data_IF_634202731458
#
_entry.id   IF_634202731458
#
_cell.length_a   1.000
_cell.length_b   1.000
_cell.length_c   1.000
_cell.angle_alpha   90.00
_cell.angle_beta   90.00
_cell.angle_gamma   90.00
#
_symmetry.space_group_name_H-M   'P 1'
#
loop_
_entity.id
_entity.type
_entity.pdbx_description
1 polymer ?
#
# COMPACT_ATOMS: atom_id res chain seq x y z
N UNK A 1 8.71 24.01 21.56
CA UNK A 1 8.29 23.24 20.26
C UNK A 1 7.68 24.43 19.89
N UNK A 2 8.97 24.78 18.75
CA UNK A 2 8.52 25.85 17.04
C UNK A 2 7.60 25.03 16.30
N UNK A 3 6.61 25.21 16.09
CA UNK A 3 5.76 24.59 15.41
C UNK A 3 5.53 25.58 14.04
N UNK A 4 5.54 25.44 12.95
CA UNK A 4 4.88 26.26 11.74
C UNK A 4 3.35 25.95 11.06
N UNK A 5 2.74 27.06 10.93
CA UNK A 5 1.20 26.68 10.65
C UNK A 5 0.98 27.85 9.69
N UNK A 6 0.59 27.34 8.35
CA UNK A 6 0.68 28.36 7.53
C UNK A 6 -1.10 28.09 6.61
N UNK A 7 -1.70 28.96 7.04
CA UNK A 7 -3.39 29.00 6.67
C UNK A 7 -3.72 30.11 5.79
N UNK A 8 -3.73 29.79 4.47
CA UNK A 8 -4.61 30.85 3.57
C UNK A 8 -3.71 31.98 3.20
N UNK A 9 -2.32 31.62 2.94
CA UNK A 9 -1.54 32.50 2.97
C UNK A 9 -1.67 32.79 1.15
N UNK A 10 -2.42 33.72 0.38
CA UNK A 10 -2.45 33.45 -0.55
C UNK A 10 -1.13 34.36 -1.49
N UNK A 11 0.02 35.00 -0.48
CA UNK A 11 1.47 35.23 -0.82
C UNK A 11 2.26 34.71 -0.27
N UNK A 12 1.98 33.07 -0.13
CA UNK A 12 3.73 32.33 0.19
C UNK A 12 3.85 31.78 -1.07
N UNK A 13 4.68 31.80 -1.92
CA UNK A 13 5.43 31.53 -3.19
C UNK A 13 6.53 30.19 -2.75
N UNK A 14 7.61 30.36 -1.66
CA UNK A 14 8.07 29.39 -1.35
C UNK A 14 8.90 30.18 0.18
N UNK A 15 9.85 29.45 0.55
CA UNK A 15 10.72 29.85 2.28
C UNK A 15 12.06 29.94 2.13
N UNK A 16 12.26 31.03 0.70
CA UNK A 16 13.13 32.09 0.80
C UNK A 16 13.44 32.58 1.84
N UNK A 17 15.07 32.39 2.29
CA UNK A 17 15.52 32.80 3.31
C UNK A 17 15.58 32.37 4.49
N UNK A 18 14.89 30.98 4.92
CA UNK A 18 15.40 29.82 5.80
C UNK A 18 16.14 29.07 5.19
N UNK A 19 16.76 29.20 4.70
CA UNK A 19 18.06 28.56 3.98
C UNK A 19 19.05 27.86 5.19
N UNK A 20 19.13 27.84 6.30
CA UNK A 20 20.06 27.41 7.08
C UNK A 20 18.97 26.99 8.29
N UNK A 21 17.87 26.91 8.22
CA UNK A 21 16.92 26.02 9.14
C UNK A 21 17.30 24.22 8.82
N UNK A 22 17.94 24.21 9.96
CA UNK A 22 17.88 22.40 9.73
C UNK A 22 16.87 21.57 10.56
N UNK A 23 15.58 22.23 11.29
CA UNK A 23 14.98 21.75 12.13
C UNK A 23 13.93 22.73 12.35
N UNK A 24 12.47 21.96 12.65
CA UNK A 24 11.06 22.42 12.68
C UNK A 24 10.97 21.10 14.37
N UNK A 25 10.28 22.17 15.30
CA UNK A 25 10.50 21.87 16.70
C UNK A 25 9.15 21.28 17.13
N UNK A 26 8.81 21.11 16.01
CA UNK A 26 6.69 20.71 16.22
C UNK A 26 6.60 20.39 14.81
N UNK A 27 5.52 20.34 14.67
CA UNK A 27 4.89 20.07 13.04
C UNK A 27 4.65 21.08 12.40
N UNK A 28 5.18 21.24 11.39
CA UNK A 28 4.94 21.89 9.60
C UNK A 28 3.70 21.60 9.03
N UNK A 29 3.01 22.75 9.00
CA UNK A 29 1.71 22.17 7.99
C UNK A 29 0.68 23.81 7.31
N UNK A 30 0.89 23.03 6.30
CA UNK A 30 0.46 24.15 4.77
C UNK A 30 -1.34 23.47 4.45
N UNK A 31 -1.49 24.83 4.53
CA UNK A 31 -3.12 24.43 4.08
C UNK A 31 -3.66 26.03 3.57
N UNK A 32 -4.62 25.37 1.97
CA UNK A 32 -4.96 26.69 1.64
C UNK A 32 -3.66 27.49 1.00
N UNK A 33 -2.81 26.82 0.56
CA UNK A 33 -1.45 27.87 -0.13
C UNK A 33 -1.16 27.57 -1.73
N UNK A 34 -2.32 28.25 -2.55
CA UNK A 34 -2.46 27.59 -3.76
C UNK A 34 -1.23 28.41 -4.67
N UNK A 35 -0.51 29.72 -4.16
CA UNK A 35 0.64 30.23 -5.20
C UNK A 35 2.17 29.53 -4.49
N UNK A 36 1.84 28.40 -3.54
CA UNK A 36 3.07 27.60 -3.42
C UNK A 36 3.77 26.87 -4.10
N UNK A 37 4.24 27.54 -4.88
CA UNK A 37 5.20 26.70 -6.28
C UNK A 37 6.66 25.91 -5.51
N UNK A 38 7.17 25.89 -4.45
CA UNK A 38 8.29 25.58 -4.58
C UNK A 38 8.43 25.23 -2.91
N UNK A 39 9.59 23.94 -2.57
CA UNK A 39 10.06 24.33 -0.95
C UNK A 39 11.75 25.06 -1.04
N UNK A 40 11.37 25.85 -1.70
CA UNK A 40 13.02 26.74 -1.83
C UNK A 40 13.21 27.51 -0.46
N UNK A 41 14.39 27.43 0.27
CA UNK A 41 14.76 27.86 1.48
C UNK A 41 14.84 26.85 2.31
N UNK A 42 14.31 25.19 2.34
CA UNK A 42 14.25 24.41 2.87
C UNK A 42 15.14 23.11 2.45
N UNK A 43 16.18 23.61 1.76
CA UNK A 43 17.44 23.29 1.38
C UNK A 43 18.22 22.05 2.45
N UNK A 44 18.26 23.00 3.71
CA UNK A 44 18.93 22.49 4.61
C UNK A 44 18.36 21.74 5.62
N UNK A 45 16.42 21.75 5.89
CA UNK A 45 16.15 21.32 6.33
C UNK A 45 16.13 19.28 6.75
N UNK A 46 16.91 19.47 7.66
CA UNK A 46 17.15 17.97 8.27
C UNK A 46 16.01 17.10 8.99
N UNK A 47 15.04 17.64 9.99
CA UNK A 47 13.82 17.26 10.60
C UNK A 47 13.00 18.27 10.81
N UNK A 48 11.67 17.42 10.80
CA UNK A 48 10.55 18.04 11.97
C UNK A 48 9.92 16.98 12.61
N UNK A 49 10.01 17.59 13.99
CA UNK A 49 10.34 16.61 15.30
C UNK A 49 9.00 16.30 15.14
N UNK A 50 7.30 16.85 14.47
CA UNK A 50 5.99 16.39 14.52
C UNK A 50 5.24 16.18 13.25
N UNK A 51 4.50 16.49 12.74
CA UNK A 51 3.64 16.16 11.56
C UNK A 51 4.41 16.75 10.74
N UNK A 52 4.46 16.85 8.92
CA UNK A 52 4.74 17.42 7.78
C UNK A 52 3.25 16.79 6.92
N UNK A 53 2.86 18.22 7.00
CA UNK A 53 1.14 18.37 6.38
C UNK A 53 0.84 19.18 5.61
N UNK A 54 0.84 18.82 4.25
CA UNK A 54 0.22 19.45 3.07
C UNK A 54 -0.70 19.54 2.15
N UNK A 55 -1.45 20.51 2.43
CA UNK A 55 -3.27 19.64 2.18
C UNK A 55 -3.76 21.14 0.95
N UNK A 56 -3.99 21.06 0.06
CA UNK A 56 -4.48 22.06 -0.67
C UNK A 56 -3.70 23.26 -1.08
N UNK A 57 -2.01 22.83 -1.79
CA UNK A 57 -1.19 23.50 -1.95
C UNK A 57 -1.09 23.24 -3.60
N UNK A 58 -2.19 23.94 -4.17
CA UNK A 58 -2.89 23.75 -5.76
C UNK A 58 -1.38 23.83 -6.35
N UNK A 59 -0.31 24.70 -6.50
CA UNK A 59 0.32 25.27 -7.63
C UNK A 59 2.11 24.53 -7.22
N UNK A 60 1.41 23.63 -5.79
CA UNK A 60 2.75 23.26 -5.45
C UNK A 60 3.14 21.81 -6.56
N UNK A 61 3.87 21.42 -7.24
CA UNK A 61 4.22 20.30 -8.44
C UNK A 61 5.35 19.30 -8.30
N UNK A 62 6.42 19.09 -7.15
CA UNK A 62 6.75 18.67 -6.68
C UNK A 62 7.70 18.78 -5.42
N UNK A 63 8.39 17.90 -4.48
CA UNK A 63 9.11 17.88 -3.35
C UNK A 63 10.73 17.75 -3.46
N UNK A 64 11.32 17.89 -4.44
CA UNK A 64 12.47 17.31 -4.72
C UNK A 64 13.82 18.59 -4.11
N UNK A 65 13.19 19.31 -3.44
CA UNK A 65 13.90 20.91 -2.79
C UNK A 65 14.21 20.21 -1.83
N UNK A 66 13.51 19.33 -0.83
CA UNK A 66 13.40 18.45 0.65
C UNK A 66 14.47 18.29 0.65
N UNK A 67 16.00 18.09 -0.24
CA UNK A 67 17.18 16.91 -0.30
C UNK A 67 17.75 16.59 0.97
N UNK A 68 17.60 17.14 1.89
CA UNK A 68 18.14 16.85 3.23
C UNK A 68 17.63 16.31 4.28
N UNK A 69 15.68 16.70 3.56
CA UNK A 69 14.82 16.34 5.17
C UNK A 69 15.24 14.54 5.36
N UNK A 70 15.76 14.04 6.28
CA UNK A 70 15.79 12.73 6.70
C UNK A 70 14.79 11.99 7.50
N UNK A 71 13.85 12.86 8.62
CA UNK A 71 12.93 12.61 9.53
C UNK A 71 12.01 13.44 9.62
N UNK A 72 10.76 12.65 9.95
CA UNK A 72 9.28 13.40 10.30
C UNK A 72 8.92 12.46 11.41
N UNK A 73 9.01 13.05 12.32
CA UNK A 73 8.24 12.54 13.54
C UNK A 73 7.18 11.92 13.67
N UNK A 74 5.96 12.71 12.72
CA UNK A 74 4.52 12.74 13.35
C UNK A 74 4.31 11.54 11.84
N UNK A 75 2.94 12.26 11.57
CA UNK A 75 2.46 12.19 10.11
C UNK A 75 3.55 12.59 8.98
N UNK A 76 3.63 12.24 7.62
CA UNK A 76 3.57 12.69 6.82
C UNK A 76 2.26 12.62 5.76
N UNK A 77 1.49 13.73 5.95
CA UNK A 77 0.22 13.85 4.79
C UNK A 77 0.24 14.95 3.84
N UNK A 78 0.25 14.13 2.59
CA UNK A 78 -0.15 15.01 1.33
C UNK A 78 -1.40 14.81 0.78
N UNK A 79 -2.51 15.61 1.14
CA UNK A 79 -3.82 15.83 0.41
C UNK A 79 -4.60 16.85 -0.88
N UNK A 80 -5.33 16.15 -1.57
CA UNK A 80 -5.71 17.76 -2.24
C UNK A 80 -5.06 18.84 -3.12
N UNK A 81 -3.48 17.80 -3.36
CA UNK A 81 -2.40 18.70 -4.20
C UNK A 81 -2.60 18.60 -5.71
N UNK A 82 -3.58 18.91 -6.49
CA UNK A 82 -4.22 18.32 -7.67
C UNK A 82 -3.27 18.44 -8.56
N UNK A 83 -2.50 19.49 -8.61
CA UNK A 83 -1.45 19.32 -9.67
C UNK A 83 0.09 18.81 -9.13
N UNK A 84 0.26 18.28 -8.18
CA UNK A 84 1.26 17.38 -7.60
C UNK A 84 1.64 16.65 -8.71
N UNK A 85 2.52 16.37 -9.31
CA UNK A 85 2.81 15.54 -10.36
C UNK A 85 4.03 14.58 -9.86
N UNK A 86 4.79 14.61 -8.98
CA UNK A 86 5.53 13.81 -8.28
C UNK A 86 6.07 14.26 -6.61
N UNK A 87 5.94 13.45 -6.26
CA UNK A 87 6.73 12.88 -4.61
C UNK A 87 8.28 12.35 -4.98
N UNK A 88 9.07 12.88 -4.17
CA UNK A 88 10.68 12.60 -4.21
C UNK A 88 10.86 13.13 -2.76
N UNK A 89 11.06 12.23 -1.98
CA UNK A 89 12.11 12.02 -0.78
C UNK A 89 13.06 11.54 -0.22
N UNK A 90 13.85 11.41 -1.00
CA UNK A 90 15.06 10.04 -1.65
C UNK A 90 15.95 10.15 -0.24
N UNK A 91 16.09 11.26 0.35
CA UNK A 91 16.62 11.18 2.20
C UNK A 91 16.21 10.98 3.23
N UNK A 92 14.65 10.95 3.29
CA UNK A 92 13.59 10.42 4.42
C UNK A 92 13.92 8.92 4.55
N UNK A 93 14.42 8.86 6.22
CA UNK A 93 14.88 7.51 6.18
C UNK A 93 13.95 7.41 7.67
N UNK A 94 12.94 7.65 8.30
CA UNK A 94 11.91 7.22 8.84
C UNK A 94 10.80 8.41 9.01
N UNK A 95 9.85 7.67 9.40
CA UNK A 95 8.36 8.29 9.91
C UNK A 95 8.11 7.54 10.74
N UNK A 96 7.94 8.87 12.06
CA UNK A 96 7.37 8.13 12.95
C UNK A 96 5.99 7.70 13.62
N UNK A 97 5.22 7.61 12.79
CA UNK A 97 3.60 7.75 12.55
C UNK A 97 3.10 7.19 11.10
N UNK A 98 2.20 7.70 10.66
CA UNK A 98 1.91 7.13 9.52
C UNK A 98 2.35 7.97 7.31
N UNK A 99 2.71 7.02 6.73
CA UNK A 99 2.24 8.12 5.64
C UNK A 99 0.66 8.41 4.90
N UNK A 100 0.15 9.62 4.85
CA UNK A 100 -1.23 9.74 4.11
C UNK A 100 -0.97 10.46 3.09
N UNK A 101 -1.39 9.97 1.80
CA UNK A 101 -1.56 10.39 0.28
C UNK A 101 -2.72 10.34 -0.35
N UNK A 102 -3.31 11.16 -0.48
CA UNK A 102 -4.39 10.97 -0.85
C UNK A 102 -4.94 12.21 -1.89
N UNK A 103 -5.64 11.70 -3.22
CA UNK A 103 -6.85 12.77 -3.80
C UNK A 103 -5.64 13.50 -4.50
N UNK A 104 -3.88 13.45 -4.74
CA UNK A 104 -3.48 13.95 -5.53
C UNK A 104 -3.91 13.71 -7.22
N UNK A 105 -4.86 14.33 -7.83
CA UNK A 105 -4.86 13.60 -8.95
C UNK A 105 -4.39 13.95 -9.98
N UNK A 106 -3.28 14.67 -10.59
CA UNK A 106 -2.12 14.47 -11.37
C UNK A 106 -0.79 13.54 -11.19
N UNK A 107 -0.89 13.38 -9.60
CA UNK A 107 0.57 12.98 -9.44
C UNK A 107 0.66 11.32 -10.43
N UNK A 108 1.35 11.22 -11.22
CA UNK A 108 1.17 9.90 -11.62
C UNK A 108 2.73 8.76 -11.47
N UNK A 109 3.48 8.80 -10.61
CA UNK A 109 4.43 7.99 -9.71
C UNK A 109 4.44 8.87 -7.93
N UNK A 110 4.08 7.47 -7.55
CA UNK A 110 4.68 7.44 -6.11
C UNK A 110 6.38 6.66 -6.05
N UNK A 111 7.09 7.63 -5.75
CA UNK A 111 8.60 6.94 -5.85
C UNK A 111 9.20 8.26 -4.72
N UNK A 112 10.82 7.74 -4.44
CA UNK A 112 11.92 8.67 -3.74
C UNK A 112 11.33 8.07 -2.06
N UNK A 113 11.01 7.23 -1.74
CA UNK A 113 11.08 7.10 -0.54
C UNK A 113 12.29 6.05 0.05
N UNK A 114 13.25 5.88 -1.12
CA UNK A 114 14.31 4.65 -1.54
C UNK A 114 15.05 4.39 -0.29
N UNK A 115 15.23 5.75 0.74
CA UNK A 115 16.53 5.80 2.00
C UNK A 115 15.12 5.45 3.30
N UNK A 116 13.54 4.90 3.20
CA UNK A 116 12.29 4.75 3.75
C UNK A 116 12.65 3.78 4.28
N UNK A 117 13.24 3.39 5.52
CA UNK A 117 13.65 1.90 6.58
C UNK A 117 12.45 1.81 7.94
N UNK A 118 11.65 2.84 7.79
CA UNK A 118 10.80 2.77 8.90
C UNK A 118 9.27 3.77 8.91
N UNK A 119 7.92 3.03 9.26
CA UNK A 119 6.99 3.89 9.50
C UNK A 119 6.33 3.24 10.22
N UNK A 120 6.22 4.07 11.68
CA UNK A 120 5.78 3.51 13.04
C UNK A 120 4.43 3.43 12.90
N UNK A 121 3.49 3.82 11.85
CA UNK A 121 1.61 3.74 11.84
C UNK A 121 1.75 3.15 10.18
N UNK A 122 0.02 3.86 9.73
CA UNK A 122 -0.30 3.51 8.52
C UNK A 122 0.22 3.99 7.42
N UNK A 123 -0.18 3.12 6.43
CA UNK A 123 0.39 3.78 4.99
C UNK A 123 -0.58 3.86 3.96
N UNK A 124 -1.50 4.85 3.56
CA UNK A 124 -2.22 5.08 3.28
C UNK A 124 -2.05 5.89 2.01
N UNK A 125 -2.53 5.10 0.77
CA UNK A 125 -2.34 5.39 -0.57
C UNK A 125 -3.46 5.47 -1.31
N UNK A 126 -4.56 6.46 -1.45
CA UNK A 126 -5.49 6.57 -1.45
C UNK A 126 -6.39 7.82 -2.86
N UNK A 127 -6.89 7.36 -3.68
CA UNK A 127 -7.79 8.63 -4.32
C UNK A 127 -7.00 8.98 -5.50
N UNK A 128 -5.72 8.63 -5.70
CA UNK A 128 -4.69 8.99 -6.82
C UNK A 128 -4.87 8.63 -8.23
N UNK A 129 -6.23 9.24 -8.56
CA UNK A 129 -6.34 8.79 -9.72
C UNK A 129 -5.94 8.71 -11.53
N UNK A 130 -4.74 9.27 -11.06
CA UNK A 130 -3.59 9.51 -12.18
C UNK A 130 -2.56 8.75 -12.21
N UNK A 131 -2.23 8.01 -10.55
CA UNK A 131 -1.00 7.38 -10.08
C UNK A 131 -1.11 6.08 -11.10
N UNK A 132 -0.20 5.77 -11.50
CA UNK A 132 0.17 4.59 -12.38
C UNK A 132 1.37 3.53 -11.88
N UNK A 133 1.79 3.97 -11.48
CA UNK A 133 2.86 3.59 -10.68
C UNK A 133 3.08 3.44 -9.07
N UNK A 134 3.59 2.63 -8.35
CA UNK A 134 4.09 2.83 -6.98
C UNK A 134 5.35 2.23 -6.37
N UNK A 135 6.48 2.65 -6.49
CA UNK A 135 7.67 2.35 -6.52
C UNK A 135 8.88 3.01 -5.22
N UNK A 136 9.86 2.75 -5.03
CA UNK A 136 10.69 3.44 -4.20
C UNK A 136 10.90 3.48 -2.99
N UNK A 137 10.66 2.12 -2.13
CA UNK A 137 10.15 2.02 -0.73
C UNK A 137 11.53 0.96 -0.39
N UNK A 138 12.31 0.89 -1.53
CA UNK A 138 12.42 -0.36 -1.32
C UNK A 138 13.75 -0.83 -0.13
N UNK A 139 14.03 -0.28 0.70
CA UNK A 139 14.33 -0.74 2.01
C UNK A 139 13.52 -0.86 3.65
N UNK A 140 12.23 -0.61 3.16
CA UNK A 140 10.80 -0.47 3.95
C UNK A 140 10.77 -1.87 4.56
N UNK A 141 11.24 -2.17 5.62
CA UNK A 141 11.23 -3.44 5.94
C UNK A 141 10.10 -3.86 6.99
N UNK A 142 9.45 -2.94 7.70
CA UNK A 142 8.20 -3.04 8.45
C UNK A 142 7.30 -1.98 8.51
N UNK A 143 5.60 -2.01 8.25
CA UNK A 143 4.74 -1.37 8.58
C UNK A 143 4.22 -1.50 10.13
N UNK A 144 4.16 -0.63 10.91
CA UNK A 144 4.14 -0.82 12.07
C UNK A 144 2.11 -1.09 12.40
N UNK A 145 1.30 -0.81 11.44
CA UNK A 145 0.56 -1.02 11.35
C UNK A 145 -0.60 -1.23 9.69
N UNK A 146 -1.33 -0.47 9.15
CA UNK A 146 -2.23 -1.06 7.58
C UNK A 146 -1.02 -0.86 6.49
N UNK A 147 -0.97 -1.39 5.32
CA UNK A 147 -0.70 -1.10 4.77
C UNK A 147 -1.82 -1.01 3.41
N UNK A 148 -2.52 0.26 2.99
CA UNK A 148 -3.80 0.54 2.19
C UNK A 148 -3.78 1.50 1.33
N UNK A 149 -4.15 0.75 0.02
CA UNK A 149 -3.47 1.17 -1.12
C UNK A 149 -5.18 1.16 -2.08
N UNK A 150 -5.56 2.17 -2.33
CA UNK A 150 -7.05 1.90 -2.20
C UNK A 150 -7.36 2.79 -3.19
N UNK A 151 -8.75 2.97 -4.22
CA UNK A 151 -9.32 3.43 -5.53
C UNK A 151 -7.68 4.18 -6.16
N UNK A 152 -6.87 3.68 -6.58
CA UNK A 152 -6.18 4.36 -7.60
C UNK A 152 -6.36 3.68 -8.97
N UNK A 153 -7.49 3.83 -9.38
CA UNK A 153 -7.76 3.18 -10.55
C UNK A 153 -7.02 3.28 -11.83
N UNK A 154 -6.03 4.22 -11.82
CA UNK A 154 -4.94 4.23 -13.32
C UNK A 154 -3.79 3.53 -12.76
N UNK A 155 -3.36 3.10 -11.15
CA UNK A 155 -2.49 2.52 -10.70
C UNK A 155 -2.39 0.69 -11.21
N UNK A 156 -1.25 0.22 -12.16
CA UNK A 156 -1.01 -0.57 -12.83
C UNK A 156 0.34 -1.77 -11.91
N UNK A 157 0.94 -0.81 -11.20
CA UNK A 157 2.21 -1.49 -11.25
C UNK A 157 2.39 -1.06 -9.30
N UNK A 158 2.54 -2.20 -8.86
CA UNK A 158 2.89 -1.82 -7.29
C UNK A 158 4.23 -2.63 -7.46
N UNK A 159 5.38 -1.92 -7.22
CA UNK A 159 7.21 -2.23 -6.77
C UNK A 159 7.30 -1.34 -5.97
N UNK A 160 8.61 -1.61 -5.35
CA UNK A 160 9.60 -0.72 -4.17
C UNK A 160 9.32 -1.44 -2.82
N UNK A 161 8.63 -2.65 -2.77
CA UNK A 161 8.19 -3.37 -1.33
C UNK A 161 9.33 -4.36 -1.14
N UNK A 162 9.84 -4.86 -1.96
CA UNK A 162 11.12 -6.01 -1.77
C UNK A 162 11.46 -6.60 -1.11
N UNK A 163 11.63 -5.50 0.04
CA UNK A 163 12.16 -5.96 1.73
C UNK A 163 11.71 -5.81 2.62
N UNK A 164 10.39 -5.73 2.63
CA UNK A 164 9.04 -5.53 3.10
C UNK A 164 9.02 -7.01 3.68
N UNK A 165 8.98 -7.24 5.14
CA UNK A 165 8.90 -8.38 6.00
C UNK A 165 7.94 -8.97 6.42
N UNK A 166 7.22 -7.98 7.06
CA UNK A 166 6.25 -7.59 7.95
C UNK A 166 5.46 -6.55 8.00
N UNK A 167 3.67 -6.30 8.25
CA UNK A 167 2.80 -5.48 8.55
C UNK A 167 2.22 -6.02 9.99
N UNK A 168 1.99 -5.27 10.34
CA UNK A 168 1.61 -5.56 12.30
C UNK A 168 0.09 -5.26 12.17
N UNK A 169 -0.58 -4.57 11.15
CA UNK A 169 -1.90 -4.60 10.57
C UNK A 169 -2.46 -5.43 9.61
N UNK A 170 -3.28 -5.02 8.42
CA UNK A 170 -3.67 -5.89 7.13
C UNK A 170 -2.97 -4.91 6.35
N UNK A 171 -2.96 -5.80 5.32
CA UNK A 171 -2.71 -5.15 3.69
C UNK A 171 -3.63 -5.34 2.94
N UNK A 172 -4.43 -4.16 2.19
CA UNK A 172 -5.12 -4.00 1.87
C UNK A 172 -4.93 -2.85 0.33
N UNK A 173 -5.62 -4.12 -0.65
CA UNK A 173 -5.59 -3.20 -2.33
C UNK A 173 -6.67 -3.77 -2.70
N UNK A 174 -7.72 -2.26 -2.68
CA UNK A 174 -8.88 -2.28 -3.37
C UNK A 174 -9.49 -0.99 -4.05
N UNK A 175 -10.01 -1.58 -5.39
CA UNK A 175 -10.70 -0.97 -5.99
C UNK A 175 -9.53 -0.05 -6.91
N UNK A 176 -8.23 -0.93 -7.30
CA UNK A 176 -6.83 -0.16 -8.36
C UNK A 176 -7.42 -1.25 -9.37
N UNK A 177 -8.45 -0.68 -10.28
CA UNK A 177 -8.82 -1.24 -11.24
C UNK A 177 -8.39 -2.07 -12.23
N UNK A 178 -6.28 -0.98 -12.78
CA UNK A 178 -6.17 -1.02 -13.39
C UNK A 178 -4.68 -2.42 -13.52
N UNK A 179 -4.61 -2.72 -11.94
CA UNK A 179 -3.47 -3.15 -11.11
C UNK A 179 -3.56 -4.54 -11.42
N UNK A 180 -2.50 -4.67 -12.14
CA UNK A 180 -1.65 -6.13 -12.75
C UNK A 180 -0.44 -6.78 -12.12
N UNK A 181 0.55 -5.54 -11.84
CA UNK A 181 1.82 -6.35 -11.27
C UNK A 181 1.87 -5.87 -10.04
N UNK A 182 2.09 -6.93 -8.94
CA UNK A 182 2.08 -6.48 -7.37
C UNK A 182 3.30 -7.17 -7.15
N UNK A 183 4.59 -7.64 -7.97
CA UNK A 183 6.03 -7.86 -7.93
C UNK A 183 6.37 -7.04 -6.72
N UNK A 184 6.22 -6.80 -5.77
CA UNK A 184 6.83 -6.03 -4.83
C UNK A 184 6.75 -6.75 -3.05
N UNK A 185 6.06 -7.38 -3.66
CA UNK A 185 5.86 -8.32 -1.80
C UNK A 185 6.79 -9.57 -1.70
N UNK A 186 7.69 -10.20 -2.40
CA UNK A 186 7.97 -11.25 -2.03
C UNK A 186 8.94 -11.54 -1.34
N UNK A 187 9.45 -10.92 -0.01
CA UNK A 187 9.87 -11.19 0.84
C UNK A 187 9.15 -10.89 2.35
N UNK A 188 7.79 -10.69 1.86
CA UNK A 188 6.51 -10.58 2.91
C UNK A 188 6.11 -11.68 3.74
N UNK A 189 6.49 -12.08 4.73
CA UNK A 189 6.48 -13.27 5.48
C UNK A 189 5.64 -13.15 6.48
N UNK A 190 4.71 -12.15 7.01
CA UNK A 190 3.60 -11.97 8.00
C UNK A 190 2.98 -10.46 7.46
N UNK A 191 1.41 -11.01 8.13
CA UNK A 191 0.73 -9.74 7.52
C UNK A 191 -0.49 -10.24 9.28
N UNK A 192 -0.54 -9.43 10.49
CA UNK A 192 -0.43 -9.61 11.63
C UNK A 192 -2.37 -9.10 11.57
N UNK A 193 -2.84 -8.93 10.58
CA UNK A 193 -4.54 -8.87 10.22
C UNK A 193 -4.37 -9.32 8.83
N UNK A 194 -5.41 -8.46 7.98
CA UNK A 194 -5.69 -9.02 7.04
C UNK A 194 -5.30 -9.36 5.36
N UNK A 195 -5.05 -10.14 4.55
CA UNK A 195 -4.99 -10.08 3.55
C UNK A 195 -5.81 -9.84 2.77
N UNK A 196 -6.30 -8.43 1.86
CA UNK A 196 -7.60 -7.76 1.31
C UNK A 196 -7.25 -7.63 -0.04
N UNK A 197 -7.43 -8.33 -1.21
CA UNK A 197 -7.54 -8.01 -2.51
C UNK A 197 -9.27 -8.17 -3.44
N UNK A 198 -9.12 -6.58 -3.53
CA UNK A 198 -10.94 -6.63 -3.97
C UNK A 198 -10.63 -5.35 -5.02
N UNK A 199 -11.29 -5.62 -6.18
CA UNK A 199 -11.70 -5.33 -7.85
C UNK A 199 -10.40 -4.77 -8.30
N UNK A 200 -9.22 -5.92 -8.04
CA UNK A 200 -8.02 -5.33 -9.02
C UNK A 200 -8.27 -6.52 -10.08
N UNK A 201 -9.17 -5.72 -10.86
CA UNK A 201 -9.96 -6.84 -12.16
C UNK A 201 -8.41 -7.57 -12.65
N UNK A 202 -7.11 -7.30 -13.26
CA UNK A 202 -6.05 -7.41 -14.05
C UNK A 202 -5.16 -8.01 -13.44
N UNK A 203 -5.16 -8.10 -11.86
CA UNK A 203 -3.89 -8.89 -11.40
C UNK A 203 -4.47 -10.60 -11.97
N UNK A 204 -3.36 -11.06 -12.57
CA UNK A 204 -3.54 -12.71 -12.97
C UNK A 204 -2.78 -13.61 -12.01
N UNK A 205 -1.59 -13.19 -11.59
CA UNK A 205 -0.67 -13.78 -10.34
C UNK A 205 -0.31 -13.31 -8.96
N UNK A 206 -0.57 -14.10 -8.39
CA UNK A 206 -0.10 -13.64 -6.65
C UNK A 206 1.22 -14.46 -6.39
N UNK A 207 2.28 -14.48 -7.14
CA UNK A 207 3.64 -15.46 -6.62
C UNK A 207 4.15 -14.21 -5.93
N UNK A 208 3.82 -13.04 -5.82
CA UNK A 208 3.84 -11.79 -4.84
C UNK A 208 4.23 -12.40 -3.27
N UNK A 209 3.04 -13.42 -3.28
CA UNK A 209 3.05 -13.58 -2.09
C UNK A 209 3.94 -15.23 -1.46
N UNK A 210 4.81 -15.21 -2.53
CA UNK A 210 5.16 -16.64 -2.35
C UNK A 210 5.73 -16.62 -1.22
N UNK A 211 6.39 -15.77 0.05
CA UNK A 211 6.87 -15.84 0.82
C UNK A 211 5.96 -15.59 2.55
N UNK A 212 4.73 -15.48 1.78
CA UNK A 212 4.03 -14.80 3.21
C UNK A 212 3.53 -16.46 3.77
N UNK A 213 4.29 -16.75 5.15
CA UNK A 213 4.01 -17.87 6.19
C UNK A 213 2.48 -17.87 7.07
N UNK A 214 2.37 -16.24 7.41
CA UNK A 214 1.31 -16.09 8.06
C UNK A 214 0.21 -14.39 7.65
N UNK A 215 -1.28 -15.08 7.86
CA UNK A 215 -2.05 -14.28 7.98
C UNK A 215 -2.81 -13.72 9.50
N UNK A 216 -3.10 -12.88 10.33
CA UNK A 216 -3.39 -13.43 11.33
C UNK A 216 -4.99 -12.71 11.51
N UNK A 217 -5.90 -13.14 10.90
CA UNK A 217 -6.88 -12.28 9.99
C UNK A 217 -7.69 -12.49 8.49
N UNK A 218 -8.24 -11.90 7.70
CA UNK A 218 -9.17 -12.71 6.43
C UNK A 218 -8.04 -12.68 5.31
N UNK A 219 -8.55 -13.82 5.07
CA UNK A 219 -8.04 -13.71 3.57
C UNK A 219 -8.81 -14.13 2.59
N UNK A 220 -8.93 -12.56 1.62
CA UNK A 220 -10.09 -11.89 1.10
C UNK A 220 -9.58 -11.39 -0.14
N UNK A 221 -9.96 -12.81 -1.70
CA UNK A 221 -9.67 -12.34 -2.71
C UNK A 221 -11.45 -12.26 -3.75
N UNK A 222 -11.55 -10.69 -4.33
CA UNK A 222 -12.81 -10.89 -4.42
C UNK A 222 -12.55 -9.85 -6.03
N UNK A 223 -13.21 -10.11 -6.89
CA UNK A 223 -13.27 -9.37 -8.21
C UNK A 223 -12.06 -9.40 -9.41
N UNK A 224 -10.92 -10.34 -8.71
CA UNK A 224 -9.98 -10.58 -9.61
C UNK A 224 -10.19 -11.29 -10.58
N UNK A 225 -10.50 -10.98 -11.69
CA UNK A 225 -11.61 -11.87 -12.75
C UNK A 225 -10.36 -11.84 -13.79
N UNK A 226 -9.35 -12.42 -13.86
CA UNK A 226 -7.97 -12.13 -14.35
C UNK A 226 -7.31 -13.68 -13.65
N UNK A 227 -7.12 -13.54 -12.31
CA UNK A 227 -6.98 -14.57 -11.66
C UNK A 227 -7.25 -16.22 -11.56
N UNK A 228 -6.60 -16.97 -12.37
CA UNK A 228 -6.54 -18.39 -12.41
C UNK A 228 -6.59 -19.53 -11.80
N UNK A 229 -5.69 -19.00 -10.63
CA UNK A 229 -5.35 -19.89 -9.54
C UNK A 229 -4.84 -19.40 -8.16
N UNK A 230 -4.82 -19.06 -6.80
CA UNK A 230 -4.61 -18.86 -5.66
C UNK A 230 -2.98 -19.64 -5.81
N UNK A 231 -2.48 -19.94 -6.64
CA UNK A 231 -0.61 -19.66 -6.64
C UNK A 231 0.18 -18.69 -5.97
N UNK A 232 1.13 -18.89 -5.05
CA UNK A 232 1.97 -18.06 -4.25
C UNK A 232 1.17 -18.16 -2.67
N UNK A 233 0.27 -18.45 -2.20
CA UNK A 233 -0.34 -18.56 -1.15
C UNK A 233 -0.29 -19.70 -0.34
N UNK A 234 0.38 -20.80 -1.03
CA UNK A 234 0.37 -22.19 -0.26
C UNK A 234 1.19 -21.91 1.09
N UNK A 235 1.81 -20.93 1.42
CA UNK A 235 2.53 -21.07 2.53
C UNK A 235 2.26 -20.14 4.13
N UNK A 236 0.93 -19.96 3.46
CA UNK A 236 0.20 -19.65 4.60
C UNK A 236 -0.29 -20.67 5.72
N UNK A 237 -0.05 -20.36 7.33
CA UNK A 237 -0.18 -21.21 7.98
C UNK A 237 -1.92 -21.00 7.96
N UNK A 238 -2.59 -22.52 7.83
CA UNK A 238 -4.31 -22.28 7.64
C UNK A 238 -4.89 -22.00 9.09
N UNK A 239 -4.12 -22.44 9.99
CA UNK A 239 -4.49 -22.47 11.38
C UNK A 239 -4.51 -20.68 11.80
N UNK A 240 -3.92 -19.96 11.31
CA UNK A 240 -4.11 -18.19 11.45
C UNK A 240 -5.21 -17.44 10.42
N UNK A 241 -5.40 -17.84 9.49
CA UNK A 241 -6.69 -17.62 8.77
C UNK A 241 -7.81 -17.81 9.68
N UNK A 242 -8.73 -16.30 9.38
CA UNK A 242 -9.74 -16.34 10.89
C UNK A 242 -11.21 -16.31 9.94
N UNK A 243 -10.64 -16.09 8.47
CA UNK A 243 -11.96 -16.30 7.47
C UNK A 243 -11.52 -16.48 6.08
N UNK A 244 -12.51 -17.19 5.56
CA UNK A 244 -11.85 -16.92 4.10
C UNK A 244 -13.01 -16.52 3.03
N UNK A 245 -12.50 -15.96 2.49
CA UNK A 245 -13.60 -15.16 1.14
C UNK A 245 -12.68 -14.81 0.04
N UNK A 246 -13.62 -16.10 -1.24
CA UNK A 246 -13.43 -15.89 -2.55
C UNK A 246 -14.87 -15.68 -2.91
N UNK A 247 -14.59 -14.54 -4.04
CA UNK A 247 -15.53 -13.90 -4.85
C UNK A 247 -15.16 -13.46 -6.17
N UNK A 248 -16.34 -13.35 -7.22
CA UNK A 248 -16.25 -12.80 -8.14
C UNK A 248 -15.15 -12.70 -8.90
N UNK A 249 -14.66 -14.31 -8.25
CA UNK A 249 -13.46 -14.22 -9.37
C UNK A 249 -13.77 -15.40 -11.07
N UNK A 250 -13.55 -14.94 -11.82
CA UNK A 250 -14.29 -15.39 -12.71
C UNK A 250 -13.93 -16.35 -13.76
N UNK A 251 -12.24 -16.12 -13.96
CA UNK A 251 -11.17 -17.40 -14.09
C UNK A 251 -11.05 -17.74 -13.50
N UNK A 252 -10.86 -18.10 -11.89
CA UNK A 252 -10.07 -18.73 -10.96
C UNK A 252 -10.79 -20.17 -10.58
N UNK A 253 -10.22 -21.20 -10.87
CA UNK A 253 -10.77 -22.38 -11.20
C UNK A 253 -9.79 -23.19 -9.88
N UNK A 254 -8.67 -23.16 -9.75
CA UNK A 254 -7.92 -23.67 -8.91
C UNK A 254 -7.21 -22.85 -7.44
N UNK A 255 -8.07 -23.36 -6.41
CA UNK A 255 -8.29 -22.65 -5.01
C UNK A 255 -8.16 -23.91 -4.19
N UNK A 256 -7.82 -24.96 -4.42
CA UNK A 256 -7.61 -26.38 -3.63
C UNK A 256 -6.33 -26.34 -3.07
N UNK A 257 -5.45 -25.23 -2.74
CA UNK A 257 -3.85 -25.28 -2.31
C UNK A 257 -4.26 -26.26 -1.17
N UNK A 258 -3.17 -26.92 -0.81
CA UNK A 258 -2.95 -28.14 0.60
C UNK A 258 -3.15 -26.99 2.06
N UNK A 259 -3.05 -25.93 2.04
CA UNK A 259 -3.22 -24.91 3.18
C UNK A 259 -5.31 -24.70 3.21
N UNK A 260 -4.99 -23.97 1.97
CA UNK A 260 -6.84 -23.87 1.91
C UNK A 260 -7.64 -25.06 2.22
N UNK A 261 -7.05 -26.36 2.06
CA UNK A 261 -7.88 -27.85 2.07
C UNK A 261 -7.73 -28.19 3.12
N UNK A 262 -6.55 -27.56 4.46
CA UNK A 262 -6.24 -28.07 5.47
C UNK A 262 -7.25 -26.82 6.40
N UNK A 263 -7.28 -25.87 5.86
CA UNK A 263 -8.39 -24.51 6.61
C UNK A 263 -9.73 -25.20 6.47
N UNK A 264 -10.13 -25.62 5.51
CA UNK A 264 -11.55 -25.77 4.93
C UNK A 264 -12.00 -27.41 5.84
N UNK A 265 -11.19 -28.27 5.95
CA UNK A 265 -11.10 -30.02 6.72
C UNK A 265 -11.40 -29.35 8.48
N UNK A 266 -10.41 -28.33 9.12
CA UNK A 266 -10.89 -27.99 10.66
C UNK A 266 -11.96 -27.09 10.24
N UNK A 267 -13.00 -27.07 9.59
CA UNK A 267 -14.11 -26.13 9.41
C UNK A 267 -14.31 -24.62 9.63
N UNK A 268 -12.84 -24.52 9.23
CA UNK A 268 -12.81 -22.69 8.66
C UNK A 268 -13.66 -22.06 8.29
N UNK A 269 -14.37 -21.11 8.68
CA UNK A 269 -15.97 -20.05 7.94
C UNK A 269 -15.21 -19.48 6.86
N UNK A 270 -15.73 -19.74 5.84
CA UNK A 270 -15.55 -19.57 4.46
C UNK A 270 -16.64 -18.80 3.60
N UNK A 271 -16.68 -18.46 2.82
CA UNK A 271 -17.79 -17.53 1.76
C UNK A 271 -16.93 -18.13 0.51
N UNK A 272 -17.73 -18.92 -0.16
CA UNK A 272 -16.95 -19.10 -1.95
C UNK A 272 -18.66 -18.90 -2.34
N UNK A 273 -18.61 -18.04 -3.60
CA UNK A 273 -19.48 -17.73 -4.84
C UNK A 273 -19.04 -16.65 -6.06
N UNK A 274 -19.76 -17.35 -7.46
CA UNK A 274 -19.29 -16.79 -8.65
C UNK A 274 -17.78 -16.60 -9.08
N UNK A 275 -17.13 -18.01 -8.80
CA UNK A 275 -16.17 -18.38 -9.38
C UNK A 275 -15.95 -19.25 -10.63
N UNK A 276 -15.17 -19.80 -11.12
CA UNK A 276 -15.02 -20.66 -12.38
C UNK A 276 -14.73 -21.76 -11.38
N UNK A 277 -15.34 -22.80 -11.93
CA UNK A 277 -15.66 -24.25 -11.85
C UNK A 277 -14.58 -24.78 -11.08
N UNK A 278 -15.00 -25.37 -10.20
CA UNK A 278 -13.62 -25.77 -9.62
C UNK A 278 -13.38 -24.35 -8.08
N UNK A 279 -13.41 -23.51 -8.25
CA UNK A 279 -13.61 -22.44 -6.63
C UNK A 279 -15.00 -21.92 -6.39
N UNK A 280 -16.04 -21.86 -7.59
CA UNK A 280 -17.76 -21.48 -6.87
C UNK A 280 -18.16 -21.52 -5.75
N UNK A 281 -17.49 -22.48 -5.29
CA UNK A 281 -18.94 -23.14 -4.07
C UNK A 281 -18.18 -23.77 -2.73
N UNK A 282 -18.34 -24.07 -1.47
CA UNK A 282 -17.34 -24.92 -0.95
C UNK A 282 -17.47 -27.07 -1.41
N UNK A 283 -18.30 -27.18 -1.33
CA UNK A 283 -19.07 -28.33 -2.54
C UNK A 283 -17.76 -28.20 -3.35
N UNK A 284 -17.73 -27.52 -4.45
CA UNK A 284 -16.54 -27.93 -5.26
C UNK A 284 -15.26 -28.48 -4.62
N UNK A 285 -14.86 -26.90 -4.14
CA UNK A 285 -13.62 -27.20 -3.17
C UNK A 285 -12.97 -28.12 -2.38
N UNK A 286 -14.00 -28.74 -1.65
CA UNK A 286 -13.52 -29.44 -1.36
C UNK A 286 -13.66 -31.50 -1.79
N UNK A 287 -14.17 -31.21 -3.24
CA UNK A 287 -14.15 -32.26 -3.81
C UNK A 287 -12.87 -32.34 -4.26
N UNK A 288 -12.36 -31.52 -4.93
CA UNK A 288 -11.24 -30.83 -5.38
C UNK A 288 -9.61 -31.07 -4.02
N UNK A 289 -10.19 -31.11 -2.63
CA UNK A 289 -9.54 -31.06 -1.71
C UNK A 289 -9.14 -32.58 -1.70
N UNK A 290 -10.32 -33.53 -1.82
CA UNK A 290 -10.00 -34.87 -1.26
C UNK A 290 -8.70 -35.66 -2.37
N UNK A 291 -7.65 -36.35 -1.42
CA UNK A 291 -6.40 -36.93 -1.89
C UNK A 291 -6.86 -37.84 -3.04
N UNK A 292 -8.16 -38.26 -2.97
CA UNK A 292 -8.52 -39.20 -4.25
C UNK A 292 -8.92 -38.93 -5.61
N UNK A 293 -9.08 -37.43 -5.19
CA UNK A 293 -9.34 -36.83 -6.65
C UNK A 293 -8.45 -36.05 -7.23
N UNK A 294 -6.88 -35.76 -6.37
CA UNK A 294 -5.99 -35.67 -7.23
C UNK A 294 -5.38 -36.83 -8.27
N UNK A 295 -5.04 -38.56 -7.31
CA UNK A 295 -4.89 -39.50 -8.38
C UNK A 295 -5.42 -39.65 -9.60
N UNK A 296 -6.15 -39.09 -9.63
CA UNK A 296 -7.44 -39.70 -11.26
C UNK A 296 -7.17 -39.04 -12.24
N UNK A 297 -6.11 -37.80 -11.92
CA UNK A 297 -6.13 -36.60 -12.78
C UNK A 297 -4.58 -36.64 -13.82
N UNK A 298 -3.85 -37.48 -13.15
CA UNK A 298 -2.27 -38.05 -13.42
C UNK A 298 -2.58 -38.86 -14.07
#
# INVERSE_FOLDING_TARGET
MCSSSILGDAALIDFAGFDALQRIGGYFFLQNVDELTSFNGFQALERIDGDFIVVEAEDLIDYSELVSLVHIGGVLRVWNNFHLLDIDMAALDSIGDGIDFKNNSSCMHLKGFDALSYVGGPVYIKDNIALDSISGFNNLLLIDDLLDINTNLSLKVISGFEDLLSINGSLSLVENDSLRDIDAFYSLQSINGSLELNSNYYIDDLSAFSALESINGSLSVISAIRLNALTGLENIDPTMITNLIIAACDSLSFCSLPNICTYLDNNGPATLYNNDIGCDNLLEVEFYCDPMVHLAQL
#
